data_IF_578686670229
#
_entry.id   IF_578686670229
#
_cell.length_a   1.000
_cell.length_b   1.000
_cell.length_c   1.000
_cell.angle_alpha   90.00
_cell.angle_beta   90.00
_cell.angle_gamma   90.00
#
_symmetry.space_group_name_H-M   'P 1'
#
loop_
_entity.id
_entity.type
_entity.pdbx_description
1 polymer ?
#
# COMPACT_ATOMS: atom_id res chain seq x y z
N UNK A 1 -1.15 -1.43 -0.91
CA UNK A 1 -0.49 -1.45 -2.60
C UNK A 1 -1.44 -2.12 -3.00
N UNK A 2 -1.21 -3.15 -3.29
CA UNK A 2 -1.89 -4.20 -4.52
C UNK A 2 -2.81 -3.73 -5.38
N UNK A 3 -4.27 -3.88 -3.77
CA UNK A 3 -5.28 -3.43 -4.52
C UNK A 3 -5.60 -1.78 -5.69
N UNK A 4 -4.97 -1.08 -4.53
CA UNK A 4 -5.12 0.88 -4.95
C UNK A 4 -4.02 0.55 -6.46
N UNK A 5 -2.88 -0.23 -6.15
CA UNK A 5 -2.44 -0.02 -8.39
C UNK A 5 -2.81 -1.10 -9.48
N UNK A 6 -3.73 -1.85 -8.39
CA UNK A 6 -4.93 -2.54 -9.42
C UNK A 6 -5.96 -1.81 -10.00
N UNK A 7 -6.44 -0.89 -9.43
CA UNK A 7 -7.45 0.01 -9.14
C UNK A 7 -7.09 1.04 -10.41
N UNK A 8 -5.74 1.71 -10.19
CA UNK A 8 -5.05 2.47 -11.22
C UNK A 8 -5.11 1.88 -12.65
N UNK A 9 -4.57 0.57 -13.06
CA UNK A 9 -4.57 0.26 -13.90
C UNK A 9 -5.91 -0.40 -14.48
N UNK A 10 -6.93 -0.65 -13.73
CA UNK A 10 -8.40 -0.94 -14.53
C UNK A 10 -8.87 -0.11 -14.92
N UNK A 11 -8.10 1.61 -14.37
CA UNK A 11 -8.92 3.03 -14.95
C UNK A 11 -8.08 3.56 -15.82
N UNK A 12 -6.93 2.70 -16.13
CA UNK A 12 -6.31 2.69 -17.74
C UNK A 12 -5.99 4.63 -17.69
N UNK A 13 -5.14 4.87 -18.41
CA UNK A 13 -4.89 6.40 -18.49
C UNK A 13 -5.98 7.58 -17.34
N UNK A 14 -6.79 7.47 -17.35
CA UNK A 14 -8.09 8.54 -16.72
C UNK A 14 -7.68 7.80 -15.20
N UNK A 15 -7.15 6.90 -14.61
CA UNK A 15 -6.55 6.44 -13.54
C UNK A 15 -5.00 7.04 -12.73
N UNK A 16 -4.55 7.48 -13.82
CA UNK A 16 -3.33 8.14 -13.73
C UNK A 16 -3.24 9.98 -13.25
N UNK A 17 -3.99 10.23 -13.62
CA UNK A 17 -4.88 11.76 -14.24
C UNK A 17 -5.20 12.55 -12.48
N UNK A 18 -5.49 13.35 -12.06
CA UNK A 18 -5.28 14.02 -10.53
C UNK A 18 -7.18 14.45 -10.82
N UNK A 19 -7.99 14.07 -11.86
CA UNK A 19 -8.91 14.21 -11.97
C UNK A 19 -9.90 13.18 -11.39
N UNK A 20 -9.40 11.87 -11.19
CA UNK A 20 -10.04 10.44 -10.51
C UNK A 20 -9.29 10.10 -9.24
N UNK A 21 -9.81 10.01 -8.22
CA UNK A 21 -9.05 9.99 -7.05
C UNK A 21 -8.07 9.08 -6.74
N UNK A 22 -8.15 7.95 -7.91
CA UNK A 22 -7.88 6.30 -7.42
C UNK A 22 -6.01 6.62 -7.47
N UNK A 23 -6.03 7.75 -8.52
CA UNK A 23 -4.30 7.94 -7.85
C UNK A 23 -3.92 8.33 -6.67
N UNK A 24 -4.76 9.16 -6.10
CA UNK A 24 -4.62 9.63 -4.24
C UNK A 24 -4.38 8.18 -3.74
N UNK A 25 -5.69 7.39 -3.85
CA UNK A 25 -5.63 6.87 -2.75
C UNK A 25 -4.49 5.21 -2.93
N UNK A 26 -3.59 5.32 -4.39
CA UNK A 26 -2.29 4.85 -4.85
C UNK A 26 -1.31 5.22 -3.80
N UNK A 27 -1.20 6.62 -4.06
CA UNK A 27 -0.34 6.95 -3.22
C UNK A 27 -0.40 6.90 -1.42
N UNK A 28 -1.68 7.07 -0.79
CA UNK A 28 -1.69 7.29 0.18
C UNK A 28 -1.54 5.92 1.04
N UNK A 29 -2.22 4.94 -0.03
CA UNK A 29 -1.86 3.61 0.35
C UNK A 29 -0.29 2.75 0.41
N UNK A 30 1.02 3.81 0.37
CA UNK A 30 2.05 3.43 0.25
C UNK A 30 2.65 3.61 1.93
N UNK A 31 2.08 4.82 2.45
CA UNK A 31 2.91 5.06 3.81
C UNK A 31 2.42 3.82 4.52
N UNK A 32 1.23 3.37 4.26
CA UNK A 32 0.82 2.12 5.67
C UNK A 32 1.80 0.86 5.71
N UNK A 33 2.46 0.90 4.75
CA UNK A 33 3.70 -0.21 4.33
C UNK A 33 4.96 0.25 5.65
N UNK A 34 5.03 1.78 6.06
CA UNK A 34 6.21 2.22 6.45
C UNK A 34 6.19 2.86 7.86
N UNK A 35 5.04 3.77 7.98
CA UNK A 35 4.65 4.55 9.31
C UNK A 35 4.30 3.09 10.31
N UNK A 36 4.54 3.41 11.73
CA UNK A 36 3.98 2.89 12.68
C UNK A 36 4.53 1.20 12.74
N UNK A 37 5.68 1.50 12.12
CA UNK A 37 6.52 0.28 12.12
C UNK A 37 6.42 -0.62 10.70
N UNK A 38 7.69 -0.76 10.20
CA UNK A 38 7.46 -0.90 9.03
C UNK A 38 7.15 -2.41 8.44
N UNK A 39 6.50 -2.89 7.49
CA UNK A 39 6.22 -4.60 7.24
C UNK A 39 7.43 -5.35 7.37
N UNK A 40 8.40 -4.84 7.43
CA UNK A 40 9.67 -5.73 8.30
C UNK A 40 10.03 -6.18 9.33
N UNK A 41 9.47 -4.52 10.35
CA UNK A 41 9.10 -4.74 12.00
C UNK A 41 8.34 -5.43 12.43
N UNK A 42 7.14 -5.54 11.40
CA UNK A 42 5.65 -6.03 11.90
C UNK A 42 6.04 -8.06 11.35
N UNK A 43 6.50 -8.27 10.34
CA UNK A 43 7.27 -9.42 10.49
C UNK A 43 8.31 -9.99 11.27
N UNK A 44 9.27 -9.39 11.82
CA UNK A 44 10.35 -9.58 12.76
C UNK A 44 9.34 -9.75 14.13
N UNK A 45 8.54 -8.79 14.67
CA UNK A 45 8.05 -9.04 15.77
C UNK A 45 6.76 -10.49 16.18
N UNK A 46 6.28 -10.62 14.49
CA UNK A 46 5.43 -11.88 14.60
C UNK A 46 5.99 -13.17 14.84
N UNK A 47 7.33 -13.01 13.73
CA UNK A 47 7.74 -14.43 14.02
C UNK A 47 8.64 -14.66 15.32
N UNK A 48 9.04 -13.52 16.02
CA UNK A 48 9.46 -13.34 17.42
C UNK A 48 8.80 -13.99 18.61
N UNK A 49 7.39 -13.70 18.12
CA UNK A 49 6.10 -14.42 19.00
C UNK A 49 5.81 -15.98 18.64
N UNK A 50 6.17 -16.14 17.64
CA UNK A 50 5.93 -17.56 17.02
C UNK A 50 6.98 -18.76 16.97
N UNK A 51 8.08 -18.33 16.97
CA UNK A 51 9.06 -19.04 17.08
C UNK A 51 10.07 -19.36 18.45
N UNK A 52 9.33 -18.91 19.61
CA UNK A 52 9.39 -19.08 20.97
C UNK A 52 8.94 -20.24 21.35
#
# INVERSE_FOLDING_TARGET
MEVTTKCVQLHGGYGYIREYDVERMMRDAKITEIYEGTSEVQRMVISGALLK
#
